data_IF_891831121131
#
_entry.id   IF_891831121131
#
_cell.length_a   1.000
_cell.length_b   1.000
_cell.length_c   1.000
_cell.angle_alpha   90.00
_cell.angle_beta   90.00
_cell.angle_gamma   90.00
#
_symmetry.space_group_name_H-M   'P 1'
#
loop_
_entity.id
_entity.type
_entity.pdbx_description
1 polymer ?
#
# COMPACT_ATOMS: atom_id res chain seq x y z
N UNK A 1 -36.08 34.81 -6.63
CA UNK A 1 -34.93 34.75 -5.28
C UNK A 1 -35.60 33.95 -4.98
N UNK A 2 -35.16 32.47 -4.85
CA UNK A 2 -35.35 31.39 -3.38
C UNK A 2 -34.28 30.12 -3.76
N UNK A 3 -33.53 30.27 -4.50
CA UNK A 3 -32.90 29.18 -5.10
C UNK A 3 -31.41 29.40 -4.03
N UNK A 4 -30.94 30.87 -3.71
CA UNK A 4 -30.15 30.88 -2.49
C UNK A 4 -30.01 30.47 -0.96
N UNK A 5 -31.42 30.07 -0.95
CA UNK A 5 -31.71 29.45 0.50
C UNK A 5 -32.04 28.06 0.80
N UNK A 6 -31.68 27.25 -0.40
CA UNK A 6 -31.47 26.09 -0.29
C UNK A 6 -29.84 25.20 -0.41
N UNK A 7 -29.40 25.97 -0.78
CA UNK A 7 -27.73 25.85 -0.88
C UNK A 7 -27.18 25.86 0.78
N UNK A 8 -27.55 27.00 1.17
CA UNK A 8 -27.15 27.20 2.86
C UNK A 8 -27.72 26.17 3.54
N UNK A 9 -29.00 25.47 3.63
CA UNK A 9 -29.20 24.10 4.65
C UNK A 9 -28.16 22.93 4.15
N UNK A 10 -27.75 22.89 3.06
CA UNK A 10 -26.85 21.65 2.48
C UNK A 10 -25.38 21.09 3.28
N UNK A 11 -25.08 22.68 3.24
CA UNK A 11 -23.43 23.12 4.20
C UNK A 11 -23.55 22.62 5.46
N UNK A 12 -24.91 22.83 6.14
CA UNK A 12 -25.11 22.63 7.59
C UNK A 12 -24.99 21.00 7.86
N UNK A 13 -25.38 19.80 6.88
CA UNK A 13 -25.52 18.53 7.09
C UNK A 13 -24.17 18.13 6.96
N UNK A 14 -23.33 18.46 6.45
CA UNK A 14 -22.04 17.97 6.20
C UNK A 14 -20.60 17.92 7.49
N UNK A 15 -21.16 19.01 8.26
CA UNK A 15 -20.64 19.41 9.91
C UNK A 15 -20.71 18.42 10.95
N UNK A 16 -22.04 17.81 10.26
CA UNK A 16 -21.95 16.88 11.86
C UNK A 16 -21.77 15.36 11.56
N UNK A 17 -21.36 14.79 10.91
CA UNK A 17 -20.49 13.29 11.18
C UNK A 17 -18.94 13.30 10.97
N UNK A 18 -18.71 14.59 11.76
CA UNK A 18 -17.12 14.30 11.93
C UNK A 18 -16.80 14.75 13.72
N UNK A 19 -17.94 14.21 14.44
CA UNK A 19 -18.01 14.56 15.67
C UNK A 19 -17.78 13.26 16.71
N UNK A 20 -17.58 11.94 15.90
CA UNK A 20 -17.49 10.55 16.59
C UNK A 20 -16.03 10.04 16.26
N UNK A 21 -15.11 10.99 16.21
CA UNK A 21 -14.01 9.92 16.39
C UNK A 21 -12.47 10.24 17.29
N UNK A 22 -12.97 9.56 18.47
CA UNK A 22 -11.97 9.90 20.20
C UNK A 22 -10.64 8.80 19.25
N UNK A 23 -9.64 10.07 19.57
CA UNK A 23 -7.70 8.98 19.56
C UNK A 23 -7.57 9.14 20.66
N UNK A 24 -7.76 7.97 21.47
CA UNK A 24 -7.29 7.68 22.50
C UNK A 24 -5.68 6.88 21.86
N UNK A 25 -4.82 8.02 22.35
CA UNK A 25 -3.31 7.72 22.38
C UNK A 25 -2.94 7.02 23.65
N UNK A 26 -2.47 5.67 24.00
CA UNK A 26 -2.38 5.23 25.04
C UNK A 26 -0.85 5.69 24.92
N UNK A 27 -0.34 6.52 25.79
CA UNK A 27 1.91 6.58 25.79
C UNK A 27 1.91 5.22 26.80
N UNK A 28 2.15 4.42 26.61
CA UNK A 28 3.08 3.10 27.31
C UNK A 28 4.66 3.60 27.22
N UNK A 29 5.09 4.21 28.33
CA UNK A 29 6.12 4.00 28.50
C UNK A 29 7.10 2.74 28.88
N UNK A 30 8.01 2.21 28.08
CA UNK A 30 8.64 1.00 28.03
C UNK A 30 10.17 1.35 28.54
N UNK A 31 10.36 1.52 30.04
CA UNK A 31 11.90 1.96 30.17
C UNK A 31 12.70 0.06 29.95
N UNK A 32 13.51 0.03 29.16
CA UNK A 32 14.43 -1.42 28.58
C UNK A 32 15.27 -1.00 29.88
N UNK A 33 15.76 -1.63 30.71
CA UNK A 33 16.93 -1.31 31.56
C UNK A 33 17.87 -2.89 31.04
N UNK A 34 19.30 -1.89 30.55
CA UNK A 34 20.42 -2.81 29.76
C UNK A 34 21.08 -3.31 31.08
N UNK A 35 21.00 -4.82 31.50
CA UNK A 35 21.18 -5.39 32.52
C UNK A 35 22.70 -6.28 31.59
N UNK A 36 24.05 -6.31 32.12
CA UNK A 36 25.03 -6.96 31.83
C UNK A 36 25.56 -7.29 30.54
N UNK A 37 27.05 -7.29 30.34
CA UNK A 37 28.23 -7.60 29.27
C UNK A 37 28.75 -8.64 30.31
N UNK A 38 29.05 -9.79 29.23
CA UNK A 38 30.46 -10.52 29.52
C UNK A 38 30.26 -11.94 28.35
N UNK A 39 31.22 -12.05 27.57
CA UNK A 39 31.71 -12.54 26.55
C UNK A 39 31.17 -14.03 26.51
N UNK A 40 31.63 -14.23 24.80
CA UNK A 40 31.86 -15.85 23.93
C UNK A 40 31.08 -16.96 24.32
N UNK A 41 30.17 -16.47 23.09
CA UNK A 41 30.27 -18.18 22.17
C UNK A 41 29.00 -17.50 21.41
N UNK A 42 29.26 -16.98 19.97
CA UNK A 42 28.42 -16.55 18.46
C UNK A 42 27.57 -18.03 17.93
N UNK A 43 26.07 -18.00 18.88
CA UNK A 43 25.26 -18.73 18.12
C UNK A 43 25.19 -17.66 17.11
N UNK A 44 25.02 -17.76 15.43
CA UNK A 44 25.01 -16.69 14.82
C UNK A 44 23.17 -17.03 14.54
N UNK A 45 22.93 -16.36 15.59
CA UNK A 45 20.90 -16.04 15.89
C UNK A 45 20.90 -15.49 14.63
N UNK A 46 20.51 -15.54 13.84
CA UNK A 46 20.34 -14.42 12.70
C UNK A 46 18.52 -13.64 13.18
N UNK A 47 18.68 -12.80 14.72
CA UNK A 47 17.51 -11.66 14.54
C UNK A 47 17.31 -11.04 13.23
N UNK A 48 16.35 -11.84 12.72
CA UNK A 48 15.68 -10.81 11.66
C UNK A 48 14.33 -9.83 12.49
N UNK A 49 15.44 -8.48 12.83
CA UNK A 49 14.30 -7.39 12.99
C UNK A 49 13.16 -7.63 11.57
N UNK A 50 12.44 -8.29 12.27
CA UNK A 50 10.90 -7.71 11.32
C UNK A 50 10.75 -6.75 12.09
N UNK A 51 11.15 -5.75 11.66
CA UNK A 51 10.53 -3.67 11.65
C UNK A 51 9.45 -3.99 12.00
N UNK A 52 8.82 -3.57 13.00
CA UNK A 52 7.46 -3.68 13.03
C UNK A 52 5.92 -3.26 11.82
N UNK A 53 5.74 -3.95 11.19
CA UNK A 53 4.93 -3.79 9.69
C UNK A 53 3.97 -3.14 10.25
N UNK A 54 3.12 -2.33 9.95
CA UNK A 54 2.25 -1.26 10.71
C UNK A 54 1.14 -0.77 9.27
N UNK A 55 -0.13 -0.59 8.95
CA UNK A 55 -0.78 -0.62 7.78
C UNK A 55 -0.41 0.89 7.72
N UNK A 56 -0.13 1.61 8.05
CA UNK A 56 0.71 2.94 7.81
C UNK A 56 2.24 2.81 6.88
N UNK A 57 2.77 1.97 7.04
CA UNK A 57 3.94 1.87 6.71
C UNK A 57 3.75 0.79 5.26
N UNK A 58 2.41 0.56 5.06
CA UNK A 58 2.07 0.13 3.46
C UNK A 58 1.98 1.22 2.65
N UNK A 59 2.27 1.14 1.30
CA UNK A 59 1.98 1.79 -0.12
C UNK A 59 1.71 1.21 -1.12
N UNK A 60 -0.10 1.67 -1.61
CA UNK A 60 0.21 1.21 -2.67
C UNK A 60 0.13 1.99 -3.77
N UNK A 61 0.75 1.26 -4.72
CA UNK A 61 1.33 1.59 -5.99
C UNK A 61 0.97 1.40 -7.21
N UNK A 62 0.30 1.99 -8.46
CA UNK A 62 -0.36 1.94 -9.52
C UNK A 62 0.43 2.42 -10.68
N UNK A 63 0.90 1.11 -11.14
CA UNK A 63 1.17 0.80 -12.81
C UNK A 63 0.40 1.11 -13.78
N UNK A 64 0.54 2.01 -14.91
CA UNK A 64 0.05 2.43 -16.05
C UNK A 64 1.09 2.52 -17.25
N UNK A 65 -0.07 2.11 -18.08
CA UNK A 65 0.51 2.07 -19.31
C UNK A 65 -0.50 2.27 -20.41
N UNK A 66 -0.42 3.16 -21.63
CA UNK A 66 -1.40 3.53 -22.86
C UNK A 66 -0.53 3.11 -23.90
N UNK A 67 -0.94 2.85 -24.97
CA UNK A 67 -1.03 2.24 -25.81
C UNK A 67 -1.68 3.04 -27.00
N UNK A 68 -0.49 3.97 -28.13
CA UNK A 68 -1.29 4.91 -29.09
C UNK A 68 -0.65 4.54 -30.38
N UNK A 69 -1.41 5.41 -31.78
CA UNK A 69 -0.48 4.87 -32.20
C UNK A 69 1.05 5.79 -33.12
N UNK A 70 1.44 5.92 -31.73
CA UNK A 70 3.18 6.31 -31.98
C UNK A 70 4.05 5.72 -31.24
N UNK A 71 3.52 4.92 -29.84
CA UNK A 71 4.43 4.00 -29.21
C UNK A 71 3.31 3.43 -27.95
N UNK A 72 4.26 2.83 -26.81
CA UNK A 72 3.50 2.40 -25.89
C UNK A 72 4.23 3.35 -24.93
N UNK A 73 3.48 4.02 -23.74
CA UNK A 73 4.28 4.47 -22.45
C UNK A 73 3.96 3.40 -21.29
N UNK A 74 4.50 3.48 -19.89
CA UNK A 74 4.11 3.12 -19.38
C UNK A 74 5.04 3.83 -17.94
N UNK A 75 4.93 3.58 -16.49
CA UNK A 75 5.61 4.15 -15.46
C UNK A 75 4.64 3.72 -13.91
N UNK A 76 4.71 4.11 -12.59
CA UNK A 76 4.09 4.24 -11.68
C UNK A 76 3.55 5.33 -11.30
N UNK A 77 2.78 5.50 -10.72
CA UNK A 77 2.19 6.28 -9.47
C UNK A 77 2.21 5.73 -7.83
N UNK A 78 1.72 6.89 -7.17
CA UNK A 78 1.62 6.79 -5.90
C UNK A 78 0.29 6.70 -5.39
N UNK A 79 -0.62 7.21 -6.74
CA UNK A 79 -1.85 7.66 -6.66
C UNK A 79 -2.85 7.31 -7.66
N UNK A 80 -4.35 7.09 -7.57
CA UNK A 80 -4.84 6.75 -9.14
C UNK A 80 -4.93 8.05 -9.95
N UNK A 81 -4.97 9.31 -9.03
CA UNK A 81 -5.19 10.27 -10.11
C UNK A 81 -4.07 10.94 -10.70
N UNK A 82 -2.76 10.38 -9.61
CA UNK A 82 -1.59 11.11 -10.73
C UNK A 82 -1.34 9.90 -11.56
N UNK A 83 -1.58 8.33 -12.19
CA UNK A 83 -1.83 7.41 -12.69
C UNK A 83 -2.38 7.98 -13.83
N UNK A 84 -3.82 8.82 -13.88
CA UNK A 84 -4.29 8.76 -15.08
C UNK A 84 -3.88 10.27 -15.52
N UNK A 85 -3.24 11.56 -14.74
CA UNK A 85 -2.37 12.47 -14.99
C UNK A 85 -1.55 11.95 -16.14
N UNK A 86 -0.61 11.07 -15.76
CA UNK A 86 0.49 10.83 -16.34
C UNK A 86 0.13 10.21 -17.99
N UNK A 87 -0.69 9.03 -17.64
CA UNK A 87 -1.27 8.73 -19.20
C UNK A 87 -1.71 9.99 -20.10
N UNK A 88 -2.77 10.57 -19.60
CA UNK A 88 -3.07 12.03 -20.08
C UNK A 88 -1.88 12.88 -20.61
N UNK A 89 -0.81 13.00 -19.94
CA UNK A 89 0.37 13.28 -20.28
C UNK A 89 1.58 12.74 -21.43
N UNK A 90 1.52 11.72 -21.04
CA UNK A 90 2.54 11.04 -21.88
C UNK A 90 1.60 10.40 -23.33
N UNK A 91 0.20 10.84 -23.44
CA UNK A 91 -0.18 10.75 -25.04
C UNK A 91 -0.88 11.61 -25.16
N UNK A 92 -0.61 13.31 -24.77
CA UNK A 92 -1.23 13.98 -25.52
C UNK A 92 -0.45 13.75 -26.91
N UNK A 93 -1.40 14.74 -27.63
CA UNK A 93 -1.50 14.82 -29.02
C UNK A 93 -1.15 13.64 -30.09
N UNK A 94 -1.59 12.43 -29.38
CA UNK A 94 -1.76 10.95 -30.07
C UNK A 94 -3.11 10.51 -29.91
N UNK A 95 -3.33 9.43 -31.12
CA UNK A 95 -4.43 8.59 -30.94
C UNK A 95 -4.30 7.57 -30.48
N UNK A 96 -5.18 7.24 -28.55
CA UNK A 96 -5.61 6.60 -27.80
C UNK A 96 -5.64 5.06 -27.91
N UNK A 97 -5.29 3.80 -27.95
CA UNK A 97 -5.77 2.72 -29.02
C UNK A 97 -6.48 2.26 -27.12
N UNK A 98 -5.37 1.85 -26.32
CA UNK A 98 -5.73 1.29 -24.80
C UNK A 98 -5.09 2.01 -23.88
N UNK A 99 -5.54 1.77 -22.30
CA UNK A 99 -4.96 1.88 -21.60
C UNK A 99 -5.19 0.95 -19.98
N UNK A 100 -4.52 0.96 -19.33
CA UNK A 100 -4.33 0.18 -18.55
C UNK A 100 -3.93 0.85 -16.93
N UNK A 101 -4.80 0.30 -15.88
CA UNK A 101 -3.82 0.84 -14.93
C UNK A 101 -4.08 -0.43 -13.97
N UNK A 102 -2.92 -0.79 -13.47
CA UNK A 102 -3.14 -1.92 -11.91
C UNK A 102 -2.76 -1.52 -11.18
N UNK A 103 -3.14 -1.85 -9.98
CA UNK A 103 -2.36 -1.93 -8.69
C UNK A 103 -1.79 -2.61 -7.48
N UNK A 104 -0.55 -2.51 -7.00
CA UNK A 104 -0.69 -3.93 -5.93
C UNK A 104 0.52 -2.97 -4.79
N UNK A 105 0.42 -3.96 -3.82
CA UNK A 105 1.11 -3.07 -2.38
C UNK A 105 2.45 -3.60 -1.94
N UNK A 106 3.44 -2.50 -1.59
CA UNK A 106 4.53 -3.04 -0.80
C UNK A 106 4.73 -2.15 0.36
N UNK A 107 6.17 -2.53 0.89
CA UNK A 107 6.40 -1.50 2.10
C UNK A 107 6.72 -0.18 1.62
N UNK A 108 6.76 1.14 2.16
CA UNK A 108 6.95 2.52 2.07
C UNK A 108 8.52 2.58 1.73
N UNK A 109 9.47 1.65 2.63
CA UNK A 109 10.83 1.32 2.45
C UNK A 109 11.97 0.83 1.49
N UNK A 110 10.67 -0.19 0.16
CA UNK A 110 10.87 -1.18 -0.60
C UNK A 110 10.41 -0.06 -1.75
N UNK A 111 9.72 0.71 -1.60
CA UNK A 111 9.47 1.82 -3.01
C UNK A 111 10.05 1.93 -3.97
N UNK A 112 11.29 2.33 -3.68
CA UNK A 112 12.59 2.09 -4.89
C UNK A 112 13.25 0.95 -5.04
N UNK A 113 12.83 -0.07 -4.35
CA UNK A 113 14.20 -1.22 -4.68
C UNK A 113 13.46 -2.51 -5.39
N UNK A 114 13.22 -2.33 -6.57
CA UNK A 114 12.47 -3.33 -6.75
C UNK A 114 13.38 -4.68 -6.86
N UNK A 115 15.10 -5.21 -6.77
CA UNK A 115 15.83 -6.12 -6.29
C UNK A 115 15.32 -6.58 -5.26
N UNK A 116 14.86 -6.08 -4.10
CA UNK A 116 14.12 -6.32 -2.77
C UNK A 116 12.50 -7.29 -3.26
N UNK A 117 12.17 -7.32 -4.00
CA UNK A 117 10.58 -7.93 -4.63
C UNK A 117 10.84 -9.45 -4.34
N UNK A 118 10.97 -10.02 -3.96
CA UNK A 118 11.39 -11.42 -4.71
C UNK A 118 9.83 -12.54 -4.70
N UNK A 119 9.15 -11.82 -3.19
CA UNK A 119 7.68 -12.63 -2.83
C UNK A 119 6.56 -11.84 -3.20
N UNK A 120 5.51 -12.57 -4.32
CA UNK A 120 4.66 -12.14 -4.48
C UNK A 120 3.36 -12.76 -3.83
N UNK A 121 2.25 -11.84 -3.20
CA UNK A 121 1.07 -12.14 -2.69
C UNK A 121 0.25 -11.88 -3.45
N UNK A 122 -0.97 -12.71 -2.50
CA UNK A 122 -2.55 -12.00 -3.31
C UNK A 122 -3.10 -12.48 -1.79
N UNK A 123 -4.23 -12.12 -1.63
CA UNK A 123 -5.08 -12.68 -0.99
C UNK A 123 -6.73 -12.02 -1.35
N UNK A 124 -7.49 -12.81 -1.31
CA UNK A 124 -9.08 -12.74 -1.60
C UNK A 124 -9.67 -12.89 -0.37
N UNK A 125 -10.56 -11.56 0.01
CA UNK A 125 -11.70 -11.88 1.41
C UNK A 125 -13.13 -11.68 0.23
N UNK A 126 -13.94 -12.00 1.79
CA UNK A 126 -15.54 -11.35 1.34
C UNK A 126 -15.61 -10.92 0.79
N UNK A 127 -15.47 -9.16 0.77
CA UNK A 127 -15.56 -8.10 0.16
C UNK A 127 -14.14 -7.43 -0.69
N UNK A 128 -13.67 -8.39 -1.22
CA UNK A 128 -12.52 -7.87 -2.06
C UNK A 128 -11.46 -8.76 -2.07
N UNK A 129 -10.89 -7.88 -3.42
CA UNK A 129 -8.75 -8.29 -3.25
C UNK A 129 -7.93 -7.70 -3.20
N UNK A 130 -6.66 -7.93 -3.00
CA UNK A 130 -5.51 -7.70 -3.11
C UNK A 130 -4.07 -8.59 -3.47
N UNK A 131 -3.37 -7.61 -3.93
CA UNK A 131 -2.07 -8.25 -4.54
C UNK A 131 -0.99 -7.46 -3.92
N UNK A 132 0.31 -8.14 -4.10
CA UNK A 132 1.90 -6.72 -4.06
C UNK A 132 2.93 -7.75 -3.82
N UNK A 133 3.48 -7.15 -3.06
CA UNK A 133 5.44 -7.76 -3.06
C UNK A 133 5.65 -7.56 -2.29
N UNK A 134 6.52 -8.36 -1.25
CA UNK A 134 7.60 -7.97 -0.04
C UNK A 134 8.87 -8.84 -0.34
N UNK A 135 10.05 -8.57 0.33
CA UNK A 135 11.13 -8.89 0.44
C UNK A 135 11.34 -10.19 0.84
N UNK A 136 10.29 -10.89 1.72
CA UNK A 136 10.58 -12.29 2.36
C UNK A 136 9.35 -12.41 2.41
N UNK A 137 9.40 -13.57 2.69
CA UNK A 137 8.09 -14.84 3.15
C UNK A 137 7.03 -14.33 4.30
N UNK A 138 7.49 -13.83 5.19
CA UNK A 138 7.45 -13.39 6.40
C UNK A 138 6.52 -11.83 6.39
N UNK A 139 7.36 -11.29 5.99
CA UNK A 139 6.74 -9.55 5.34
C UNK A 139 5.17 -9.71 4.11
N UNK A 140 5.47 -10.86 3.19
CA UNK A 140 4.41 -11.61 2.60
C UNK A 140 3.59 -11.52 3.01
N UNK A 141 3.34 -12.54 4.60
CA UNK A 141 2.33 -13.13 5.27
C UNK A 141 2.08 -11.43 5.89
N UNK A 142 2.45 -11.16 6.83
CA UNK A 142 2.15 -9.33 7.47
C UNK A 142 1.63 -9.07 6.71
N UNK A 143 1.55 -8.56 5.05
CA UNK A 143 1.28 -7.92 4.83
C UNK A 143 -0.28 -8.26 4.03
N UNK A 144 -0.36 -9.29 4.16
CA UNK A 144 -1.96 -10.25 3.58
C UNK A 144 -2.38 -9.95 5.47
N UNK A 145 -1.58 -9.97 6.31
CA UNK A 145 -2.74 -9.49 7.56
C UNK A 145 -2.86 -8.37 7.72
N UNK A 146 -2.17 -7.68 7.40
CA UNK A 146 -2.88 -5.98 7.56
C UNK A 146 -3.98 -5.64 6.51
N UNK A 147 -3.69 -5.77 5.43
CA UNK A 147 -4.47 -5.48 4.29
C UNK A 147 -5.65 -6.11 3.96
N UNK A 148 -5.92 -7.76 4.59
CA UNK A 148 -7.34 -8.43 4.92
C UNK A 148 -7.99 -8.24 6.02
N UNK A 149 -7.05 -7.08 7.17
CA UNK A 149 -7.48 -7.36 8.48
C UNK A 149 -8.70 -6.19 8.51
N UNK A 150 -9.59 -6.92 9.30
CA UNK A 150 -11.11 -6.61 9.45
C UNK A 150 -12.29 -7.01 8.23
N UNK A 151 -12.00 -8.17 7.75
CA UNK A 151 -12.23 -9.00 7.03
C UNK A 151 -12.19 -10.67 6.88
N UNK A 152 -13.14 -11.47 6.15
CA UNK A 152 -12.90 -12.70 6.19
C UNK A 152 -12.03 -13.56 5.22
N UNK A 153 -10.84 -14.04 5.56
CA UNK A 153 -10.13 -14.32 4.15
C UNK A 153 -10.99 -15.26 3.22
N UNK A 154 -11.13 -15.78 2.23
CA UNK A 154 -11.33 -16.77 1.22
C UNK A 154 -10.28 -17.65 1.26
N UNK A 155 -9.15 -17.12 0.48
CA UNK A 155 -8.00 -17.39 -0.62
C UNK A 155 -6.43 -16.95 0.14
N UNK A 156 -5.83 -17.43 -0.26
CA UNK A 156 -4.40 -16.54 -0.13
C UNK A 156 -3.04 -17.08 -0.51
N UNK A 157 -2.25 -16.33 -1.43
CA UNK A 157 -1.59 -16.79 -2.24
C UNK A 157 0.12 -16.17 -1.87
N UNK A 158 1.02 -16.47 -2.43
CA UNK A 158 2.34 -16.58 -1.92
C UNK A 158 3.60 -17.18 -2.58
N UNK A 159 4.24 -16.48 -3.61
CA UNK A 159 4.88 -17.20 -4.49
C UNK A 159 6.32 -16.37 -4.04
N UNK A 160 7.72 -17.30 -4.22
CA UNK A 160 8.90 -16.44 -4.27
C UNK A 160 9.00 -16.45 -5.96
N UNK A 161 9.53 -15.43 -6.48
CA UNK A 161 10.07 -15.34 -7.70
C UNK A 161 10.97 -15.12 -7.69
N UNK A 162 11.65 -15.92 -8.67
CA UNK A 162 13.30 -15.66 -9.40
C UNK A 162 13.47 -14.46 -9.50
N UNK A 163 14.85 -13.60 -9.07
CA UNK A 163 14.63 -12.41 -9.75
C UNK A 163 15.30 -12.31 -11.08
N UNK A 164 14.52 -12.12 -11.68
CA UNK A 164 14.75 -11.60 -13.56
C UNK A 164 16.20 -10.60 -13.82
#
# INVERSE_FOLDING_TARGET
>A
MKITKKFHEHLNNINDVSKKSILIIATVALSIINLNATNDKKPLTTSIEVAAITKDRIAQVFEWEVKTNKGTYSGTALSLQKAKHMIALSSSGEIVKDKKIASYFVLKNELNSTEKRNYFWEVETATGFAKGYASNEAYAKKMIQLVASGDVIVSKIIISQPQQ
#
